data_IF_646949971707
#
_entry.id   IF_646949971707
#
_cell.length_a   1.000
_cell.length_b   1.000
_cell.length_c   1.000
_cell.angle_alpha   90.00
_cell.angle_beta   90.00
_cell.angle_gamma   90.00
#
_symmetry.space_group_name_H-M   'P 1'
#
loop_
_entity.id
_entity.type
_entity.pdbx_description
1 polymer ?
#
# COMPACT_ATOMS: atom_id res chain seq x y z
N UNK A 1 9.43 -3.95 21.60
CA UNK A 1 7.91 -3.30 21.96
C UNK A 1 7.41 -2.73 20.56
N UNK A 2 6.83 -3.61 19.98
CA UNK A 2 6.00 -2.62 18.68
C UNK A 2 5.04 -1.86 19.09
N UNK A 3 5.34 -0.53 18.70
CA UNK A 3 4.14 0.37 19.28
C UNK A 3 2.66 -0.24 18.74
N UNK A 4 1.47 0.49 19.57
CA UNK A 4 0.49 0.11 18.35
C UNK A 4 0.27 0.62 17.33
N UNK A 5 0.49 0.97 15.82
CA UNK A 5 0.23 1.39 14.85
C UNK A 5 -1.14 1.82 14.81
N UNK A 6 -1.50 3.25 15.49
CA UNK A 6 -2.89 3.37 14.93
C UNK A 6 -2.81 3.80 13.45
N UNK A 7 -3.77 2.93 12.66
CA UNK A 7 -3.79 2.68 11.52
C UNK A 7 -4.47 4.35 11.30
N UNK A 8 -4.06 4.69 9.90
CA UNK A 8 -4.83 5.65 9.61
C UNK A 8 -6.51 5.48 9.29
N UNK A 9 -7.45 5.93 9.69
CA UNK A 9 -8.78 5.90 9.26
C UNK A 9 -9.38 6.30 8.43
N UNK A 10 -8.35 7.32 7.84
CA UNK A 10 -8.93 7.52 6.49
C UNK A 10 -9.11 7.34 5.55
N UNK A 11 -7.65 6.09 5.32
CA UNK A 11 -7.10 5.18 4.55
C UNK A 11 -8.22 3.78 4.59
N UNK A 12 -8.78 3.59 5.63
CA UNK A 12 -10.03 2.60 5.62
C UNK A 12 -11.12 2.65 4.45
N UNK A 13 -11.54 4.21 5.23
CA UNK A 13 -12.77 4.23 4.50
C UNK A 13 -12.71 4.61 3.10
N UNK A 14 -11.41 4.63 2.50
CA UNK A 14 -11.22 4.55 0.92
C UNK A 14 -12.14 3.50 0.76
N UNK A 15 -11.88 2.14 0.99
CA UNK A 15 -12.39 1.02 0.92
C UNK A 15 -14.27 0.74 0.75
N UNK A 16 -14.53 1.31 2.36
CA UNK A 16 -16.02 1.46 2.40
C UNK A 16 -17.11 1.80 0.62
N UNK A 17 -17.61 0.84 1.07
CA UNK A 17 -18.43 1.26 -0.70
C UNK A 17 -17.70 1.74 -1.85
N UNK A 18 -16.29 0.98 -2.09
CA UNK A 18 -15.85 1.59 -3.04
C UNK A 18 -16.46 0.91 -4.32
N UNK A 19 -17.00 0.08 -4.28
CA UNK A 19 -17.90 -0.44 -5.73
C UNK A 19 -18.13 0.72 -6.41
N UNK A 20 -19.09 0.99 -5.61
CA UNK A 20 -20.22 2.57 -5.80
C UNK A 20 -19.51 4.00 -6.37
N UNK A 21 -18.37 4.17 -5.55
CA UNK A 21 -17.81 5.69 -5.50
C UNK A 21 -17.02 5.20 -7.09
N UNK A 22 -16.03 4.20 -7.22
CA UNK A 22 -15.28 3.77 -8.51
C UNK A 22 -16.39 4.02 -9.69
N UNK A 23 -17.22 3.02 -9.50
CA UNK A 23 -18.61 3.90 -10.79
C UNK A 23 -19.00 4.93 -10.71
N UNK A 24 -19.05 5.81 -9.87
CA UNK A 24 -19.22 7.36 -10.38
C UNK A 24 -18.51 7.83 -10.20
N UNK A 25 -17.23 7.77 -9.79
CA UNK A 25 -15.35 8.53 -10.34
C UNK A 25 -14.58 7.06 -10.78
N UNK A 26 -14.12 6.93 -11.43
CA UNK A 26 -13.37 6.14 -12.01
C UNK A 26 -11.50 6.41 -11.58
N UNK A 27 -11.72 7.74 -11.23
CA UNK A 27 -10.48 8.12 -10.36
C UNK A 27 -10.32 8.41 -9.36
N UNK A 28 -10.95 7.54 -8.52
CA UNK A 28 -11.67 7.35 -7.18
C UNK A 28 -10.56 7.63 -6.25
N UNK A 29 -9.88 6.38 -6.83
CA UNK A 29 -8.34 5.61 -5.74
C UNK A 29 -7.73 6.66 -6.27
N UNK A 30 -7.03 6.90 -6.91
CA UNK A 30 -5.84 8.13 -7.10
C UNK A 30 -6.56 9.60 -6.45
N UNK A 31 -7.71 9.49 -6.58
CA UNK A 31 -7.48 11.48 -5.78
C UNK A 31 -7.98 10.89 -4.70
N UNK A 32 -8.52 9.98 -4.27
CA UNK A 32 -8.33 9.66 -2.49
C UNK A 32 -6.36 9.16 -2.13
N UNK A 33 -5.68 9.21 -2.60
CA UNK A 33 -4.00 8.63 -2.56
C UNK A 33 -3.56 10.07 -2.58
N UNK A 34 -3.87 10.50 -3.96
CA UNK A 34 -3.31 11.47 -3.36
C UNK A 34 -3.86 13.18 -2.89
N UNK A 35 -4.95 12.71 -2.17
CA UNK A 35 -5.84 13.26 -1.03
C UNK A 35 -4.50 13.21 -0.10
N UNK A 36 -4.58 11.52 0.26
CA UNK A 36 -3.47 11.49 1.61
C UNK A 36 -2.07 12.19 1.28
N UNK A 37 -1.37 11.89 0.17
CA UNK A 37 0.20 12.01 0.06
C UNK A 37 0.56 13.77 -0.41
N UNK A 38 -0.53 14.30 -0.32
CA UNK A 38 -0.69 15.80 -0.73
C UNK A 38 -0.05 16.34 0.15
N UNK A 39 1.65 16.95 -0.17
CA UNK A 39 2.48 17.84 1.02
C UNK A 39 3.11 17.30 1.88
N UNK A 40 2.80 15.80 1.57
CA UNK A 40 3.64 15.02 2.42
C UNK A 40 5.68 15.32 2.02
N UNK A 41 6.16 15.48 3.29
CA UNK A 41 7.84 15.43 3.33
C UNK A 41 8.28 13.81 2.76
N UNK A 42 9.29 14.06 2.03
CA UNK A 42 9.80 12.54 2.23
C UNK A 42 9.69 11.57 3.43
N UNK A 43 10.26 12.04 4.52
CA UNK A 43 10.39 11.26 5.72
C UNK A 43 8.83 10.85 6.54
N UNK A 44 7.48 12.53 6.11
CA UNK A 44 5.95 11.60 6.05
C UNK A 44 5.50 10.20 5.20
N UNK A 45 6.07 10.63 4.44
CA UNK A 45 6.13 9.01 3.28
C UNK A 45 6.24 8.14 3.71
N UNK A 46 7.57 8.04 3.99
CA UNK A 46 8.11 6.70 4.37
C UNK A 46 7.62 5.81 5.75
N UNK A 47 7.19 7.22 7.08
CA UNK A 47 6.13 6.59 8.05
C UNK A 47 4.86 6.31 7.64
N UNK A 48 4.70 7.00 6.83
CA UNK A 48 2.82 6.22 6.39
C UNK A 48 3.07 4.98 5.86
N UNK A 49 3.99 4.29 5.30
CA UNK A 49 4.11 2.72 4.91
C UNK A 49 3.33 1.43 5.77
N UNK A 50 3.22 1.60 6.86
CA UNK A 50 3.36 0.76 7.84
C UNK A 50 1.45 0.54 7.95
N UNK A 51 0.58 2.31 7.73
CA UNK A 51 -0.22 2.85 7.16
C UNK A 51 -1.07 1.52 6.63
N UNK A 52 -0.28 1.48 5.27
CA UNK A 52 -0.77 0.66 3.72
C UNK A 52 -0.35 -0.83 3.95
N UNK A 53 0.68 -1.25 4.61
CA UNK A 53 0.88 -2.97 5.34
C UNK A 53 -0.14 -3.53 5.93
N UNK A 54 -0.37 -2.09 7.21
CA UNK A 54 -1.78 -3.29 7.60
C UNK A 54 -3.26 -2.94 6.84
N UNK A 55 -3.00 -2.37 5.66
CA UNK A 55 -3.97 -2.22 5.21
C UNK A 55 -4.18 -3.47 4.30
N UNK A 56 -2.78 -3.63 3.44
CA UNK A 56 -2.98 -4.44 2.85
C UNK A 56 -3.23 -6.36 3.33
N UNK A 57 -2.93 -6.39 4.25
CA UNK A 57 -3.38 -7.59 5.26
C UNK A 57 -4.64 -8.00 5.62
N UNK A 58 -5.64 -6.71 5.40
CA UNK A 58 -6.88 -6.68 5.39
C UNK A 58 -8.04 -6.66 4.30
N UNK A 59 -7.01 -6.62 3.37
CA UNK A 59 -7.57 -7.13 2.08
C UNK A 59 -7.96 -8.46 1.69
N UNK A 60 -9.10 -8.70 1.45
CA UNK A 60 -9.46 -10.16 0.37
C UNK A 60 -9.56 -10.22 -1.19
N UNK A 61 -10.00 -9.20 -1.96
CA UNK A 61 -10.04 -9.15 -3.14
C UNK A 61 -8.97 -8.08 -4.01
N UNK A 62 -8.83 -9.22 -4.73
CA UNK A 62 -7.24 -9.11 -5.91
C UNK A 62 -7.33 -7.55 -6.77
N UNK A 63 -8.07 -6.88 -6.91
CA UNK A 63 -8.47 -5.73 -7.18
C UNK A 63 -8.08 -4.54 -6.12
N UNK A 64 -8.58 -4.63 -4.60
CA UNK A 64 -8.30 -3.61 -4.29
C UNK A 64 -6.86 -3.74 -3.48
N UNK A 65 -6.52 -5.36 -3.18
CA UNK A 65 -4.98 -5.62 -3.08
C UNK A 65 -3.78 -4.81 -4.17
N UNK A 66 -4.23 -4.81 -5.36
CA UNK A 66 -3.68 -4.28 -6.49
C UNK A 66 -3.15 -2.85 -6.30
N UNK A 67 -4.41 -1.97 -6.25
CA UNK A 67 -4.47 -0.41 -6.14
C UNK A 67 -3.70 0.12 -4.75
N UNK A 68 -3.87 -1.11 -3.95
CA UNK A 68 -3.07 -0.54 -2.57
C UNK A 68 -1.57 -0.91 -2.56
N UNK A 69 -1.19 -1.81 -3.64
CA UNK A 69 0.20 -1.88 -3.45
C UNK A 69 0.71 -0.85 -4.85
N UNK A 70 -0.05 -0.19 -5.46
CA UNK A 70 0.76 0.77 -6.25
C UNK A 70 0.35 2.22 -5.44
N UNK A 71 -0.14 2.11 -4.58
CA UNK A 71 -0.30 3.13 -3.47
C UNK A 71 0.82 2.79 -2.61
N UNK A 72 1.47 1.46 -1.95
CA UNK A 72 2.51 1.56 -1.28
C UNK A 72 4.00 2.02 -2.16
N UNK A 73 4.00 1.73 -3.78
CA UNK A 73 4.70 1.80 -4.49
C UNK A 73 5.51 3.57 -4.65
N UNK A 74 4.05 4.31 -4.48
CA UNK A 74 4.03 5.76 -4.42
C UNK A 74 4.40 6.36 -3.41
N UNK A 75 4.50 5.88 -2.56
CA UNK A 75 4.68 6.06 -1.47
C UNK A 75 6.13 6.08 -0.73
N UNK A 76 6.93 5.37 -1.53
CA UNK A 76 8.25 4.64 -1.66
C UNK A 76 8.85 5.68 -2.53
N UNK A 77 8.12 5.94 -3.41
CA UNK A 77 8.60 7.18 -4.67
C UNK A 77 8.75 8.41 -4.14
N UNK A 78 7.64 8.66 -3.74
CA UNK A 78 7.41 10.06 -2.47
C UNK A 78 9.14 9.94 -1.42
N UNK A 79 8.81 8.85 -0.38
CA UNK A 79 10.31 9.32 0.33
C UNK A 79 11.53 9.18 -0.30
N UNK A 80 11.23 8.69 -1.67
CA UNK A 80 12.74 8.96 -2.37
C UNK A 80 13.62 7.91 -1.79
N UNK A 81 13.54 6.75 -1.94
CA UNK A 81 14.70 5.57 -1.42
C UNK A 81 13.70 4.78 -1.56
N UNK A 82 14.94 3.61 -2.05
CA UNK A 82 14.81 2.16 -1.90
C UNK A 82 14.81 1.35 -0.71
N UNK A 83 15.60 1.89 0.42
CA UNK A 83 15.59 1.40 1.91
C UNK A 83 14.12 0.72 2.13
N UNK A 84 14.14 -0.42 2.55
CA UNK A 84 12.54 -1.01 3.07
C UNK A 84 12.52 -0.93 4.68
N UNK A 85 11.10 -0.58 4.62
CA UNK A 85 10.85 -0.03 6.17
C UNK A 85 10.80 -1.43 6.95
N UNK A 86 11.35 -0.66 8.16
CA UNK A 86 11.15 -1.68 9.03
C UNK A 86 10.16 -2.42 9.15
N UNK A 87 9.16 -1.90 9.37
CA UNK A 87 8.00 -2.82 9.50
C UNK A 87 7.66 -3.88 8.49
N UNK A 88 7.66 -3.25 7.20
CA UNK A 88 7.64 -4.20 5.64
C UNK A 88 9.09 -5.61 6.14
N UNK A 89 10.14 -4.94 6.39
CA UNK A 89 11.01 -6.29 6.46
C UNK A 89 10.69 -7.03 7.66
N UNK A 90 10.21 -6.65 9.04
CA UNK A 90 9.96 -7.41 9.56
C UNK A 90 8.44 -8.15 9.34
N UNK A 91 7.54 -7.87 8.79
CA UNK A 91 6.11 -8.41 7.84
C UNK A 91 6.17 -9.32 6.60
N UNK A 92 7.51 -9.74 6.06
CA UNK A 92 7.97 -9.23 4.51
C UNK A 92 7.00 -11.03 4.10
N UNK A 93 7.87 -12.44 5.29
CA UNK A 93 7.40 -13.34 4.58
C UNK A 93 5.27 -13.28 5.30
N UNK A 94 5.24 -12.92 5.73
CA UNK A 94 3.42 -12.54 5.85
C UNK A 94 2.64 -12.29 4.95
N UNK A 95 3.37 -10.64 4.72
CA UNK A 95 3.00 -10.18 3.82
C UNK A 95 2.74 -10.66 1.97
N UNK A 96 4.14 -11.30 1.61
CA UNK A 96 4.51 -12.49 0.44
C UNK A 96 3.24 -13.55 0.61
N UNK A 97 3.50 -14.42 1.77
CA UNK A 97 2.27 -15.22 1.64
C UNK A 97 0.68 -14.69 1.22
N UNK A 98 0.40 -13.58 1.82
CA UNK A 98 -0.98 -12.94 1.87
C UNK A 98 -1.20 -12.34 0.84
N UNK A 99 -0.41 -12.02 -0.26
CA UNK A 99 -0.40 -11.21 -1.54
C UNK A 99 -0.37 -12.48 -2.51
N UNK A 100 0.47 -13.49 -1.94
CA UNK A 100 0.25 -14.62 -2.94
C UNK A 100 -1.10 -15.39 -3.37
N UNK A 101 -2.04 -15.00 -2.70
CA UNK A 101 -3.42 -15.17 -2.88
C UNK A 101 -4.39 -14.76 -4.23
N UNK A 102 -3.83 -13.62 -4.42
CA UNK A 102 -4.36 -12.85 -5.44
C UNK A 102 -3.26 -12.60 -6.87
N UNK A 103 -3.66 -13.28 -7.83
CA UNK A 103 -2.63 -13.80 -8.87
C UNK A 103 -2.51 -12.68 -9.87
N UNK A 104 -3.53 -11.50 -10.26
CA UNK A 104 -3.07 -10.62 -10.32
C UNK A 104 -1.58 -9.45 -9.68
N UNK A 105 -2.55 -9.20 -8.27
CA UNK A 105 -1.68 -8.68 -7.74
C UNK A 105 -0.42 -8.88 -7.52
N UNK A 106 0.13 -10.42 -7.72
CA UNK A 106 1.29 -10.82 -7.32
C UNK A 106 2.10 -11.52 -8.49
N UNK A 107 1.10 -11.56 -9.57
CA UNK A 107 2.04 -10.74 -10.86
C UNK A 107 2.95 -10.02 -11.24
N UNK A 108 2.29 -8.56 -11.15
CA UNK A 108 2.79 -7.15 -11.17
C UNK A 108 2.83 -6.20 -10.33
N UNK A 109 1.83 -5.71 -9.43
CA UNK A 109 2.72 -4.34 -8.77
C UNK A 109 3.28 -5.04 -7.72
N UNK A 110 3.08 -6.17 -7.08
CA UNK A 110 4.38 -6.82 -6.11
C UNK A 110 5.36 -7.31 -7.10
N UNK A 111 5.45 -7.64 -8.26
CA UNK A 111 6.73 -7.70 -8.73
C UNK A 111 7.83 -6.08 -8.91
N UNK A 112 6.85 -5.24 -8.96
CA UNK A 112 7.08 -3.94 -9.58
C UNK A 112 7.58 -2.99 -8.32
N UNK A 113 6.55 -3.63 -6.76
CA UNK A 113 7.61 -3.33 -5.58
C UNK A 113 8.67 -4.14 -5.04
N UNK A 114 8.75 -5.33 -5.53
CA UNK A 114 9.61 -6.05 -5.52
C UNK A 114 11.34 -5.47 -6.08
N UNK A 115 10.92 -4.84 -7.29
CA UNK A 115 12.30 -4.14 -8.15
C UNK A 115 12.22 -2.98 -7.89
N UNK A 116 11.57 -2.13 -6.90
CA UNK A 116 11.57 -0.65 -6.58
C UNK A 116 12.28 -1.15 -5.58
N UNK A 117 11.85 -1.33 -4.81
CA UNK A 117 12.95 -1.88 -3.22
C UNK A 117 14.36 -2.81 -3.71
N UNK A 118 14.23 -3.16 -4.84
CA UNK A 118 15.91 -4.03 -5.45
C UNK A 118 15.58 -5.53 -4.94
N UNK A 119 14.83 -5.98 -4.34
CA UNK A 119 14.82 -7.08 -3.79
C UNK A 119 14.41 -8.28 -4.56
N UNK A 120 15.55 -9.37 -4.19
CA UNK A 120 15.89 -10.61 -5.50
C UNK A 120 14.68 -11.14 -5.35
N UNK A 121 13.84 -11.86 -6.37
CA UNK A 121 13.17 -12.54 -6.77
C UNK A 121 13.18 -13.80 -7.22
#
# INVERSE_FOLDING_TARGET
>A
MLGVIKMDSKLLEIYVGWEDKLSNDEWYFSNCFETITKGMSPEEAFNYIPNVIEVLFKLDDDFLVWVTLYFLIELYGLANTTQIHPYLEGNWSMLLQHIKKFEDSYATPFKELMKELRIKV
#
